data_IF_079023035965
#
_entry.id   IF_079023035965
#
_cell.length_a   1.000
_cell.length_b   1.000
_cell.length_c   1.000
_cell.angle_alpha   90.00
_cell.angle_beta   90.00
_cell.angle_gamma   90.00
#
_symmetry.space_group_name_H-M   'P 1'
#
loop_
_entity.id
_entity.type
_entity.pdbx_description
1 polymer ?
#
# COMPACT_ATOMS: atom_id res chain seq x y z
N UNK A 1 -18.51 -1.42 -9.81
CA UNK A 1 -17.85 -0.17 -9.20
C UNK A 1 -19.12 1.06 -9.12
N UNK A 2 -20.26 0.36 -8.81
CA UNK A 2 -21.82 1.12 -9.26
C UNK A 2 -22.15 2.00 -7.84
N UNK A 3 -20.97 1.18 -6.65
CA UNK A 3 -21.59 1.79 -5.36
C UNK A 3 -20.37 2.04 -4.62
N UNK A 4 -19.43 2.39 -5.61
CA UNK A 4 -17.58 2.86 -4.35
C UNK A 4 -17.23 3.62 -5.67
N UNK A 5 -16.75 5.26 -4.96
CA UNK A 5 -16.12 5.38 -6.11
C UNK A 5 -14.94 5.72 -6.30
N UNK A 6 -14.07 4.87 -5.10
CA UNK A 6 -12.53 4.58 -5.06
C UNK A 6 -12.09 3.10 -4.72
N UNK A 7 -11.23 2.18 -5.00
CA UNK A 7 -10.75 1.06 -4.65
C UNK A 7 -9.95 0.79 -5.40
N UNK A 8 -9.14 -0.50 -4.93
CA UNK A 8 -7.89 -1.01 -5.30
C UNK A 8 -8.13 -2.57 -5.75
N UNK A 9 -7.61 -3.47 -6.51
CA UNK A 9 -7.33 -5.11 -6.46
C UNK A 9 -6.90 -5.78 -5.28
N UNK A 10 -7.43 -6.69 -5.30
CA UNK A 10 -6.59 -7.54 -4.32
C UNK A 10 -5.21 -8.05 -4.81
N UNK A 11 -4.02 -8.09 -3.75
CA UNK A 11 -3.21 -8.52 -4.25
C UNK A 11 -2.85 -10.23 -4.14
N UNK A 12 -2.11 -10.81 -4.94
CA UNK A 12 -1.34 -11.93 -4.77
C UNK A 12 -0.07 -12.44 -5.29
N UNK A 13 0.43 -13.74 -4.82
CA UNK A 13 1.85 -14.22 -5.45
C UNK A 13 1.68 -15.09 -6.12
N UNK A 14 2.87 -15.27 -7.10
CA UNK A 14 2.72 -16.60 -7.87
C UNK A 14 3.45 -17.42 -6.86
N UNK A 15 4.63 -17.05 -6.18
CA UNK A 15 5.41 -17.95 -5.04
C UNK A 15 4.54 -18.57 -4.19
N UNK A 16 4.90 -20.14 -3.58
CA UNK A 16 4.34 -20.82 -2.86
C UNK A 16 4.70 -20.66 -1.44
N UNK A 17 5.78 -19.39 -1.38
CA UNK A 17 5.93 -19.30 -0.20
C UNK A 17 5.15 -18.67 0.69
N UNK A 18 5.13 -19.65 2.05
CA UNK A 18 4.42 -19.40 3.05
C UNK A 18 4.16 -17.75 3.73
N UNK A 19 5.12 -17.13 3.42
CA UNK A 19 5.53 -15.62 3.63
C UNK A 19 4.61 -14.65 3.13
N UNK A 20 5.16 -15.07 1.85
CA UNK A 20 3.95 -14.17 0.39
C UNK A 20 2.53 -14.53 0.62
N UNK A 21 2.46 -15.52 1.13
CA UNK A 21 0.89 -15.84 1.34
C UNK A 21 0.45 -15.21 2.46
N UNK A 22 1.52 -14.70 3.45
CA UNK A 22 0.80 -13.84 4.66
C UNK A 22 1.00 -12.79 4.59
N UNK A 23 1.73 -12.28 3.63
CA UNK A 23 1.79 -10.65 2.93
C UNK A 23 0.48 -10.27 2.11
N UNK A 24 0.16 -11.34 1.11
CA UNK A 24 -1.53 -11.28 0.23
C UNK A 24 -2.57 -11.57 1.61
N UNK A 25 -2.54 -11.95 2.56
CA UNK A 25 -3.83 -12.34 3.67
C UNK A 25 -3.65 -10.60 4.75
N UNK A 26 -2.35 -10.31 4.35
CA UNK A 26 -2.38 -8.93 5.79
C UNK A 26 -2.63 -7.61 4.89
N UNK A 27 -1.76 -7.93 3.26
CA UNK A 27 -2.23 -6.91 2.72
C UNK A 27 -3.40 -6.36 2.25
N UNK A 28 -4.25 -7.61 1.36
CA UNK A 28 -5.64 -7.49 1.44
C UNK A 28 -6.46 -7.12 2.73
N UNK A 29 -6.53 -7.77 3.69
CA UNK A 29 -7.24 -6.94 5.15
C UNK A 29 -6.62 -5.46 5.30
N UNK A 30 -5.86 -5.39 4.95
CA UNK A 30 -4.89 -3.76 5.57
C UNK A 30 -6.24 -3.04 5.11
N UNK A 31 -6.94 -3.71 3.90
CA UNK A 31 -7.75 -2.26 3.07
C UNK A 31 -9.32 -2.05 3.68
N UNK A 32 -9.43 -3.41 4.11
CA UNK A 32 -10.82 -4.07 4.82
C UNK A 32 -10.53 -3.11 5.98
N UNK A 33 -9.66 -3.44 6.51
CA UNK A 33 -9.89 -2.70 8.39
C UNK A 33 -9.43 -1.14 8.10
N UNK A 34 -8.07 -0.88 7.73
CA UNK A 34 -7.35 0.32 7.97
C UNK A 34 -7.83 1.24 7.04
N UNK A 35 -8.55 0.93 5.90
CA UNK A 35 -8.99 1.95 4.35
C UNK A 35 -7.34 1.92 4.00
N UNK A 36 -6.17 1.83 3.85
CA UNK A 36 -5.56 1.90 3.53
C UNK A 36 -5.33 0.97 1.89
N UNK A 37 -4.67 1.19 0.78
CA UNK A 37 -4.28 1.28 -0.17
C UNK A 37 -3.01 1.19 -0.56
N UNK A 38 -2.36 0.25 -1.55
CA UNK A 38 -1.24 0.14 -1.81
C UNK A 38 -1.13 0.30 -3.39
N UNK A 39 -0.33 1.08 -3.74
CA UNK A 39 -0.03 1.28 -5.50
C UNK A 39 0.41 0.03 -6.30
N UNK A 40 1.28 -1.52 -5.68
CA UNK A 40 0.88 -2.59 -6.06
C UNK A 40 0.13 -3.44 -5.80
N UNK A 41 -1.40 -2.76 -5.94
CA UNK A 41 -2.44 -3.43 -5.33
C UNK A 41 -3.74 -2.75 -6.63
N UNK A 42 -3.25 -1.68 -7.51
CA UNK A 42 -3.67 -1.46 -8.96
C UNK A 42 -4.98 -0.15 -8.27
N UNK A 43 -4.58 0.85 -7.52
CA UNK A 43 -5.69 1.55 -7.14
C UNK A 43 -5.98 2.21 -8.34
N UNK A 44 -7.45 2.34 -8.13
CA UNK A 44 -8.44 2.73 -8.96
C UNK A 44 -9.74 3.42 -8.50
N UNK A 45 -9.73 5.16 -9.21
CA UNK A 45 -10.74 6.23 -8.46
C UNK A 45 -11.77 7.08 -9.38
N UNK A 46 -12.59 7.06 -8.94
CA UNK A 46 -13.69 8.30 -9.77
C UNK A 46 -12.56 9.48 -9.74
N UNK A 47 -12.94 9.94 -11.30
CA UNK A 47 -12.08 11.12 -11.52
C UNK A 47 -12.30 12.24 -10.93
N UNK A 48 -13.83 12.86 -10.77
CA UNK A 48 -13.84 13.87 -9.56
C UNK A 48 -13.52 14.00 -8.75
N UNK A 49 -13.96 12.44 -7.84
CA UNK A 49 -13.06 12.36 -6.70
C UNK A 49 -11.49 12.33 -6.16
N UNK A 50 -10.84 12.07 -7.61
CA UNK A 50 -9.93 12.25 -7.61
C UNK A 50 -8.66 13.73 -7.39
N UNK A 51 -9.72 14.69 -8.36
CA UNK A 51 -9.68 15.61 -8.25
C UNK A 51 -9.88 16.87 -7.25
N UNK A 52 -11.06 16.59 -6.50
CA UNK A 52 -11.49 16.65 -4.94
C UNK A 52 -10.44 16.62 -3.98
N UNK A 53 -9.55 15.37 -4.22
CA UNK A 53 -8.83 15.20 -2.75
C UNK A 53 -7.63 15.74 -3.38
N UNK A 54 -7.39 16.17 -4.12
CA UNK A 54 -5.93 17.28 -4.43
C UNK A 54 -5.05 16.24 -5.01
N UNK A 55 -5.54 14.77 -5.86
CA UNK A 55 -4.89 14.14 -6.72
C UNK A 55 -3.03 13.63 -5.63
N UNK A 56 -2.12 13.08 -6.27
CA UNK A 56 -1.52 11.86 -5.57
C UNK A 56 -0.65 13.19 -4.85
N UNK A 57 0.08 13.51 -3.59
CA UNK A 57 0.91 14.36 -2.95
C UNK A 57 2.49 14.00 -4.08
N UNK A 58 3.02 15.16 -4.10
CA UNK A 58 4.20 15.15 -4.70
C UNK A 58 5.34 15.26 -3.57
N UNK A 59 5.29 13.83 -3.44
CA UNK A 59 6.25 13.61 -2.01
C UNK A 59 7.60 12.67 -2.43
N UNK A 60 8.58 12.34 -1.91
CA UNK A 60 9.75 11.35 -2.69
C UNK A 60 9.48 10.21 -2.57
N UNK A 61 8.30 9.68 -1.43
CA UNK A 61 7.80 8.57 -0.99
C UNK A 61 6.68 8.17 -0.27
N UNK A 62 5.79 7.33 -0.18
CA UNK A 62 4.71 6.97 0.63
C UNK A 62 3.46 8.40 -0.04
N UNK A 63 3.42 8.51 -1.52
CA UNK A 63 2.11 8.89 -2.12
C UNK A 63 0.82 8.72 -2.18
N UNK A 64 0.98 6.80 -2.34
CA UNK A 64 -0.14 6.48 -2.55
C UNK A 64 -0.53 5.72 -0.78
N UNK A 65 -0.16 5.98 0.33
CA UNK A 65 0.00 5.71 1.43
C UNK A 65 -1.26 6.88 1.93
N UNK A 66 -0.11 8.33 1.45
CA UNK A 66 -0.71 9.81 2.28
C UNK A 66 -2.09 9.75 1.29
N UNK A 67 -2.15 9.35 -0.02
CA UNK A 67 -3.77 9.40 -0.61
C UNK A 67 -4.78 8.62 -0.35
N UNK A 68 -4.74 7.65 0.08
CA UNK A 68 -5.28 6.61 1.24
C UNK A 68 -5.72 6.87 2.20
N UNK A 69 -4.87 7.78 2.82
CA UNK A 69 -5.20 8.72 4.21
C UNK A 69 -6.21 9.43 3.93
N UNK A 70 -5.79 10.31 3.15
CA UNK A 70 -6.74 11.33 2.32
C UNK A 70 -8.03 10.94 2.49
N UNK A 71 -8.05 9.88 1.12
CA UNK A 71 -9.47 9.35 0.97
C UNK A 71 -10.11 8.43 2.26
N UNK A 72 -9.27 8.49 3.59
CA UNK A 72 -9.93 7.61 4.57
C UNK A 72 -10.32 9.06 5.49
N UNK A 73 -9.70 9.73 5.66
CA UNK A 73 -10.33 11.47 6.70
C UNK A 73 -11.80 12.04 5.61
N UNK A 74 -11.52 11.55 4.75
CA UNK A 74 -12.91 12.50 3.47
C UNK A 74 -13.78 11.02 3.86
N UNK A 75 -13.62 9.90 4.40
CA UNK A 75 -14.62 9.10 5.13
C UNK A 75 -15.14 8.46 3.56
N UNK A 76 -14.25 8.28 2.50
CA UNK A 76 -14.27 7.76 1.48
C UNK A 76 -14.72 6.17 1.74
N UNK A 77 -15.74 5.58 0.97
CA UNK A 77 -15.96 3.86 0.75
C UNK A 77 -15.47 3.38 -0.01
N UNK A 78 -14.15 2.79 0.42
CA UNK A 78 -13.09 1.99 -0.28
C UNK A 78 -13.31 0.44 -1.30
N UNK A 79 -14.01 0.23 -2.30
CA UNK A 79 -14.15 -1.40 -2.85
C UNK A 79 -12.90 -1.87 -2.94
N UNK A 80 -12.85 -3.23 -3.38
CA UNK A 80 -11.78 -4.39 -3.41
C UNK A 80 -11.80 -4.70 -4.43
N UNK A 81 -12.08 -4.92 -5.43
CA UNK A 81 -12.26 -5.54 -6.88
C UNK A 81 -12.04 -7.28 -6.63
N UNK A 82 -12.93 -8.14 -7.22
CA UNK A 82 -13.22 -9.37 -7.20
C UNK A 82 -11.89 -10.37 -7.34
N UNK A 83 -11.55 -9.94 -8.45
CA UNK A 83 -9.83 -10.33 -9.40
C UNK A 83 -8.96 -10.23 -8.18
N UNK A 84 -8.07 -10.61 -8.66
CA UNK A 84 -6.58 -9.92 -8.09
C UNK A 84 -5.44 -9.74 -9.06
N UNK A 85 -4.63 -8.95 -8.42
CA UNK A 85 -3.81 -8.86 -9.24
C UNK A 85 -2.36 -9.63 -8.47
N UNK A 86 -1.73 -10.48 -10.12
CA UNK A 86 -0.50 -11.43 -9.39
C UNK A 86 0.81 -10.59 -9.26
N UNK A 87 1.34 -10.58 -8.84
CA UNK A 87 3.15 -10.43 -8.67
C UNK A 87 3.84 -11.39 -8.70
N UNK A 88 5.11 -10.37 -8.61
CA UNK A 88 6.33 -11.68 -8.60
C UNK A 88 6.89 -10.74 -7.08
N UNK A 89 7.84 -11.83 -6.45
CA UNK A 89 8.50 -11.80 -5.23
C UNK A 89 9.63 -11.51 -5.23
N UNK A 90 10.03 -11.08 -6.62
CA UNK A 90 11.58 -10.78 -6.68
C UNK A 90 12.39 -9.59 -6.40
N UNK A 91 11.61 -8.74 -5.66
CA UNK A 91 12.27 -7.59 -4.76
C UNK A 91 12.62 -8.36 -3.16
N UNK A 92 11.79 -9.13 -3.04
CA UNK A 92 12.31 -9.86 -1.90
C UNK A 92 13.46 -10.59 -1.66
N UNK A 93 14.23 -10.24 -0.95
CA UNK A 93 15.85 -11.23 -0.38
C UNK A 93 14.93 -12.58 -0.22
N UNK A 94 16.33 -13.07 -1.02
CA UNK A 94 15.92 -15.02 -0.43
C UNK A 94 16.18 -15.36 0.77
N UNK A 95 15.32 -16.02 1.27
CA UNK A 95 15.75 -16.50 2.70
C UNK A 95 14.37 -15.64 3.48
N UNK A 96 14.01 -16.71 4.85
CA UNK A 96 13.00 -16.25 5.42
C UNK A 96 13.26 -15.19 6.40
N UNK A 97 14.57 -14.94 7.53
CA UNK A 97 15.05 -13.51 7.93
C UNK A 97 15.08 -12.06 7.07
N UNK A 98 15.95 -12.36 6.06
CA UNK A 98 15.94 -10.89 5.16
C UNK A 98 14.61 -10.21 4.59
N UNK A 99 12.65 -11.70 4.39
CA UNK A 99 11.84 -11.53 3.94
C UNK A 99 11.50 -10.39 5.40
N UNK A 100 11.40 -10.85 6.66
CA UNK A 100 11.14 -10.68 7.29
C UNK A 100 11.79 -9.31 8.40
N UNK A 101 12.74 -8.85 7.73
CA UNK A 101 13.31 -7.26 8.01
C UNK A 101 12.88 -6.22 6.73
N UNK A 102 12.74 -6.80 5.62
CA UNK A 102 12.02 -6.17 5.02
C UNK A 102 10.59 -5.90 5.36
N UNK A 103 10.07 -6.67 5.66
CA UNK A 103 8.68 -6.33 5.93
C UNK A 103 8.62 -5.14 7.43
N UNK A 104 9.14 -5.69 8.47
CA UNK A 104 9.29 -4.88 9.62
C UNK A 104 9.76 -3.52 9.25
N UNK A 105 11.07 -3.38 8.23
CA UNK A 105 11.21 -2.01 8.48
C UNK A 105 10.51 -1.52 7.08
N UNK A 106 9.44 -1.67 5.76
CA UNK A 106 8.53 -1.35 5.65
C UNK A 106 7.22 -0.36 7.15
N UNK A 107 6.88 -1.63 7.39
CA UNK A 107 6.48 -1.27 9.09
C UNK A 107 6.59 -0.26 9.59
N UNK A 108 8.01 0.13 10.00
CA UNK A 108 8.49 1.08 10.53
C UNK A 108 8.64 2.22 9.86
N UNK A 109 8.37 2.27 8.68
CA UNK A 109 8.37 3.62 7.52
C UNK A 109 7.03 4.22 7.43
N UNK A 110 6.13 3.16 7.43
CA UNK A 110 4.87 4.08 7.40
C UNK A 110 4.39 4.17 9.13
N UNK A 111 5.29 3.84 10.70
CA UNK A 111 5.01 4.42 11.78
C UNK A 111 5.58 5.61 11.33
N UNK A 112 6.56 5.94 10.75
CA UNK A 112 7.39 7.27 11.07
C UNK A 112 6.52 8.10 10.19
N UNK A 113 5.86 7.74 8.73
CA UNK A 113 4.99 8.68 8.63
C UNK A 113 3.88 8.80 8.89
N UNK A 114 3.54 7.98 10.26
CA UNK A 114 2.37 8.48 11.31
C UNK A 114 2.63 9.61 11.88
N UNK A 115 3.64 9.58 12.62
CA UNK A 115 4.55 10.18 13.73
C UNK A 115 4.88 11.56 12.89
N UNK A 116 4.59 11.94 11.86
CA UNK A 116 4.89 12.79 11.15
C UNK A 116 6.32 13.69 10.75
N UNK A 117 7.42 12.43 10.84
CA UNK A 117 8.78 12.22 10.75
C UNK A 117 9.25 13.05 9.36
N UNK A 118 10.13 14.18 9.13
CA UNK A 118 9.96 14.48 8.40
C UNK A 118 10.08 13.78 6.71
N UNK A 119 9.46 13.66 5.52
CA UNK A 119 9.41 12.43 4.50
C UNK A 119 10.94 12.71 3.67
N UNK A 120 11.91 13.17 3.70
CA UNK A 120 13.19 13.17 3.07
C UNK A 120 13.79 12.19 4.07
N UNK A 121 13.53 11.98 5.32
CA UNK A 121 14.22 11.23 5.95
C UNK A 121 13.92 10.10 5.73
N UNK A 122 12.74 9.59 5.88
CA UNK A 122 11.81 8.26 5.58
C UNK A 122 12.17 8.11 4.13
N UNK A 123 12.50 8.93 2.97
CA UNK A 123 13.13 8.72 1.77
C UNK A 123 14.57 7.55 1.73
N UNK A 124 15.23 8.51 2.88
CA UNK A 124 16.59 8.31 2.86
C UNK A 124 16.50 6.65 3.41
N UNK A 125 16.15 6.33 3.84
CA UNK A 125 15.60 5.18 4.92
C UNK A 125 15.07 4.09 3.98
N UNK A 126 14.36 4.64 3.59
CA UNK A 126 13.70 3.46 2.16
C UNK A 126 14.64 3.10 1.21
N UNK A 127 16.14 4.42 0.44
CA UNK A 127 16.60 3.77 -0.60
C UNK A 127 17.97 2.85 0.26
N UNK A 128 18.09 2.75 1.68
CA UNK A 128 19.14 1.86 2.44
C UNK A 128 18.38 0.04 2.04
N UNK A 129 16.76 0.39 1.64
CA UNK A 129 16.19 -0.91 1.96
C UNK A 129 16.13 -1.74 0.58
N UNK A 130 16.26 -1.13 -0.27
CA UNK A 130 15.69 -0.82 -1.82
C UNK A 130 16.95 -1.59 -2.83
#
# INVERSE_FOLDING_TARGET
MRDYRAGCFGIAFHSRNFFMFTCRVISNHRVKDRKVMFGDQGIFVDRDLFFEVRMFPEIPIMEDYQFSLTLKEKGVRLGMAGKRIYTSDRRFPKGTIPKLRVMWSMNRLRKMYREQVPIEEIARLYQDVR
#
